data_IF_922577679057
#
_entry.id   IF_922577679057
#
_cell.length_a   1.000
_cell.length_b   1.000
_cell.length_c   1.000
_cell.angle_alpha   90.00
_cell.angle_beta   90.00
_cell.angle_gamma   90.00
#
_symmetry.space_group_name_H-M   'P 1'
#
loop_
_entity.id
_entity.type
_entity.pdbx_description
1 polymer ?
#
# COMPACT_ATOMS: atom_id res chain seq x y z
N UNK A 1 16.89 -3.37 -9.08
CA UNK A 1 15.66 -3.61 -7.85
C UNK A 1 14.49 -3.89 -8.34
N UNK A 2 13.73 -4.82 -7.87
CA UNK A 2 12.33 -5.31 -8.09
C UNK A 2 11.68 -3.75 -8.21
N UNK A 3 11.23 -3.45 -9.43
CA UNK A 3 10.07 -2.53 -9.47
C UNK A 3 8.84 -2.53 -8.63
N UNK A 4 8.23 -2.17 -7.38
CA UNK A 4 6.89 -2.06 -6.43
C UNK A 4 5.97 -2.10 -8.12
N UNK A 5 4.91 -2.83 -7.72
CA UNK A 5 3.81 -3.07 -8.61
C UNK A 5 2.89 -2.75 -8.03
N UNK A 6 2.21 -1.79 -8.10
CA UNK A 6 1.27 -0.85 -8.03
C UNK A 6 -0.45 -1.27 -8.25
N UNK A 7 -1.50 -1.29 -7.65
CA UNK A 7 -2.83 -1.39 -8.74
C UNK A 7 -3.67 -0.51 -7.96
N UNK A 8 -4.24 0.46 -8.95
CA UNK A 8 -5.43 1.47 -8.72
C UNK A 8 -6.29 0.80 -7.76
N UNK A 9 -6.83 1.24 -7.49
CA UNK A 9 -8.52 0.76 -6.51
C UNK A 9 -8.98 2.21 -5.93
N UNK A 10 -9.82 1.72 -5.17
CA UNK A 10 -11.14 3.29 -4.86
C UNK A 10 -11.54 2.44 -3.12
N UNK A 11 -10.88 3.59 -2.65
CA UNK A 11 -11.05 3.48 -1.23
C UNK A 11 -12.47 2.81 -1.00
N UNK A 12 -12.72 2.23 1.10
CA UNK A 12 -12.17 3.09 2.02
C UNK A 12 -10.74 2.56 2.23
N UNK A 13 -10.31 2.98 2.61
CA UNK A 13 -8.48 2.56 2.91
C UNK A 13 -7.76 3.28 4.07
N UNK A 14 -6.70 2.69 4.02
CA UNK A 14 -5.07 3.78 5.01
C UNK A 14 -3.71 3.62 4.41
N UNK A 15 -3.37 4.88 3.89
CA UNK A 15 -2.40 5.01 3.74
C UNK A 15 -1.40 4.22 4.57
N UNK A 16 -0.24 3.18 4.06
CA UNK A 16 0.61 2.46 5.32
C UNK A 16 1.82 3.27 5.42
N UNK A 17 1.90 4.09 4.19
CA UNK A 17 3.19 5.36 4.74
C UNK A 17 2.84 6.08 5.91
N UNK A 18 1.99 6.94 5.33
CA UNK A 18 2.12 8.46 5.80
C UNK A 18 0.50 8.22 7.03
N UNK A 19 -0.05 6.55 7.31
CA UNK A 19 -1.33 6.61 7.96
C UNK A 19 -2.62 7.04 8.09
N UNK A 20 -2.71 8.36 6.56
CA UNK A 20 -4.35 9.00 6.59
C UNK A 20 -4.98 8.01 6.06
N UNK A 21 -6.34 8.03 6.74
CA UNK A 21 -7.66 7.26 6.14
C UNK A 21 -7.52 7.69 4.30
N UNK A 22 -8.03 7.14 3.30
CA UNK A 22 -8.32 7.17 1.99
C UNK A 22 -10.03 6.65 2.11
N UNK A 23 -11.07 8.16 1.76
CA UNK A 23 -12.26 7.60 1.90
C UNK A 23 -12.77 7.23 0.83
N UNK A 24 -14.15 6.79 1.11
CA UNK A 24 -14.89 5.52 -0.07
C UNK A 24 -14.77 6.25 -1.29
N UNK A 25 -14.57 7.30 -1.91
CA UNK A 25 -14.58 8.21 -2.89
C UNK A 25 -13.61 8.68 -3.38
N UNK A 26 -12.28 8.24 -2.65
CA UNK A 26 -10.53 8.45 -3.22
C UNK A 26 -10.02 7.28 -3.66
N UNK A 27 -9.01 7.95 -4.57
CA UNK A 27 -8.31 6.97 -5.34
C UNK A 27 -7.15 6.13 -4.30
N UNK A 28 -6.79 5.20 -3.92
CA UNK A 28 -5.80 4.42 -3.52
C UNK A 28 -4.68 3.60 -4.85
N UNK A 29 -3.24 3.32 -4.18
CA UNK A 29 -2.74 2.44 -4.71
C UNK A 29 -1.93 1.56 -3.73
N UNK A 30 -2.70 -0.24 -4.10
CA UNK A 30 -2.15 -1.41 -3.50
C UNK A 30 -0.84 -2.22 -3.71
N UNK A 31 0.43 -1.83 -3.64
CA UNK A 31 1.59 -2.64 -3.80
C UNK A 31 1.12 -4.09 -4.07
N UNK A 32 1.50 -4.98 -4.77
CA UNK A 32 0.79 -6.28 -4.85
C UNK A 32 2.24 -7.52 -4.33
N UNK A 33 3.34 -6.42 -4.76
CA UNK A 33 4.84 -6.85 -4.47
C UNK A 33 5.68 -6.41 -3.08
N UNK A 34 4.85 -5.91 -1.99
CA UNK A 34 5.32 -5.31 -1.30
C UNK A 34 4.32 -5.90 -0.09
N UNK A 35 4.54 -7.39 -0.37
CA UNK A 35 4.55 -8.27 1.02
C UNK A 35 4.94 -8.32 2.34
N UNK A 36 5.02 -7.82 3.69
CA UNK A 36 5.26 -7.98 5.14
C UNK A 36 6.35 -6.79 5.22
N UNK A 37 6.28 -6.30 6.37
CA UNK A 37 8.09 -6.79 7.45
C UNK A 37 8.64 -7.37 7.09
N UNK A 38 10.41 -7.34 6.86
CA UNK A 38 10.93 -8.77 6.94
C UNK A 38 11.05 -9.02 8.49
N UNK A 39 10.44 -8.65 9.51
CA UNK A 39 10.34 -9.23 11.03
C UNK A 39 8.98 -9.99 11.19
N UNK A 40 8.54 -10.22 10.17
CA UNK A 40 6.86 -10.76 10.25
C UNK A 40 7.04 -12.52 10.02
N UNK A 41 6.82 -13.43 10.82
CA UNK A 41 6.73 -15.31 11.32
C UNK A 41 5.90 -15.31 10.16
N UNK A 42 6.24 -16.62 9.00
CA UNK A 42 5.17 -16.81 8.36
C UNK A 42 3.44 -16.70 8.91
N UNK A 43 3.11 -17.22 10.30
CA UNK A 43 1.76 -16.98 11.07
C UNK A 43 1.55 -15.54 11.65
N UNK A 44 1.95 -15.06 11.07
CA UNK A 44 1.56 -13.13 11.49
C UNK A 44 1.51 -12.79 10.30
N UNK A 45 1.44 -13.31 9.14
CA UNK A 45 1.37 -12.51 7.49
C UNK A 45 0.15 -12.24 7.27
N UNK A 46 -0.11 -11.36 8.40
CA UNK A 46 -2.10 -10.55 7.73
C UNK A 46 -1.51 -10.15 6.57
N UNK A 47 -1.79 -10.95 5.23
CA UNK A 47 -1.75 -10.63 3.69
C UNK A 47 -2.42 -9.05 3.29
N UNK A 48 -1.87 -8.49 4.10
CA UNK A 48 -2.55 -6.95 3.86
C UNK A 48 -1.45 -6.10 2.76
N UNK A 49 -1.82 -6.32 1.51
CA UNK A 49 -1.24 -5.97 0.79
C UNK A 49 -0.88 -3.72 0.43
N UNK A 50 -0.35 -3.30 0.99
CA UNK A 50 0.40 -2.10 2.13
C UNK A 50 -0.71 -1.27 1.06
N UNK A 51 -1.73 -0.12 1.23
CA UNK A 51 -2.40 0.47 0.35
C UNK A 51 -1.74 2.30 0.72
N UNK A 52 -1.61 2.94 -0.55
CA UNK A 52 -0.76 4.33 -0.64
C UNK A 52 -1.88 5.40 -0.97
N UNK A 53 -1.93 6.61 -0.23
CA UNK A 53 -2.74 7.34 -0.67
C UNK A 53 -1.49 7.65 -2.40
N UNK A 54 -2.60 8.75 -3.15
CA UNK A 54 -1.51 9.56 -4.85
C UNK A 54 -0.26 9.83 -3.73
N UNK A 55 -0.81 10.63 -2.83
CA UNK A 55 0.94 12.10 -2.82
C UNK A 55 2.42 10.39 -2.23
N UNK A 56 1.81 9.78 -1.43
CA UNK A 56 2.81 8.36 -1.21
C UNK A 56 3.00 7.36 -2.63
N UNK A 57 1.98 7.13 -3.50
CA UNK A 57 2.47 6.57 -4.59
C UNK A 57 3.76 7.50 -5.20
N UNK A 58 2.65 8.42 -5.62
CA UNK A 58 3.88 9.74 -6.42
C UNK A 58 5.42 9.67 -6.16
N UNK A 59 5.84 9.82 -4.58
CA UNK A 59 6.75 9.67 -3.81
C UNK A 59 7.55 8.62 -4.20
N UNK A 60 6.94 6.92 -4.82
CA UNK A 60 7.64 6.01 -4.98
C UNK A 60 8.32 5.76 -6.01
N UNK A 61 7.22 6.88 -7.00
CA UNK A 61 7.93 6.83 -9.10
C UNK A 61 8.41 7.88 -9.15
N UNK A 62 9.04 8.66 -8.53
CA UNK A 62 9.50 9.81 -8.47
C UNK A 62 11.55 9.40 -7.94
#
# INVERSE_FOLDING_TARGET
MSRVKFKEAIGPGKCTRCGIYIHGDERMWTAENLSGRPSVTKQQKFNYDPQFCQKCYENFNK
#
